data_IF_781555448371
#
_entry.id   IF_781555448371
#
_cell.length_a   1.000
_cell.length_b   1.000
_cell.length_c   1.000
_cell.angle_alpha   90.00
_cell.angle_beta   90.00
_cell.angle_gamma   90.00
#
_symmetry.space_group_name_H-M   'P 1'
#
loop_
_entity.id
_entity.type
_entity.pdbx_description
1 polymer ?
#
# COMPACT_ATOMS: atom_id res chain seq x y z
N UNK A 1 -27.64 -7.22 0.77
CA UNK A 1 -26.45 -7.65 0.72
C UNK A 1 -26.08 -8.97 1.12
N UNK A 2 -25.18 -9.61 0.06
CA UNK A 2 -24.69 -10.61 0.47
C UNK A 2 -23.28 -10.84 2.14
N UNK A 3 -23.38 -11.89 2.67
CA UNK A 3 -22.42 -11.96 3.86
C UNK A 3 -21.01 -11.90 2.97
N UNK A 4 -20.68 -12.40 2.03
CA UNK A 4 -19.41 -11.65 1.11
C UNK A 4 -19.29 -10.43 1.15
N UNK A 5 -20.59 -9.64 0.96
CA UNK A 5 -20.24 -8.23 0.69
C UNK A 5 -20.09 -7.41 1.81
N UNK A 6 -21.05 -8.05 3.29
CA UNK A 6 -21.27 -7.64 4.51
C UNK A 6 -19.49 -7.24 4.96
N UNK A 7 -19.13 -8.29 4.90
CA UNK A 7 -17.48 -9.01 5.78
C UNK A 7 -16.53 -7.83 4.27
N UNK A 8 -16.81 -7.97 2.98
CA UNK A 8 -15.95 -6.65 2.60
C UNK A 8 -15.71 -5.06 3.17
N UNK A 9 -17.16 -4.96 3.40
CA UNK A 9 -17.83 -3.63 3.69
C UNK A 9 -16.77 -3.35 4.90
N UNK A 10 -17.19 -4.12 5.94
CA UNK A 10 -16.60 -3.99 6.92
C UNK A 10 -14.85 -3.81 7.29
N UNK A 11 -14.59 -4.57 6.05
CA UNK A 11 -12.89 -4.37 5.84
C UNK A 11 -12.42 -2.98 5.49
N UNK A 12 -13.23 -2.41 4.48
CA UNK A 12 -13.53 -1.17 4.02
C UNK A 12 -13.80 -0.06 4.96
N UNK A 13 -14.73 -0.09 5.83
CA UNK A 13 -15.18 0.60 6.77
C UNK A 13 -13.99 0.83 7.95
N UNK A 14 -13.11 -0.38 8.11
CA UNK A 14 -12.45 -0.21 9.54
C UNK A 14 -10.95 0.16 9.01
N UNK A 15 -10.40 -0.07 7.67
CA UNK A 15 -9.23 0.47 6.64
C UNK A 15 -9.57 2.07 6.35
N UNK A 16 -10.77 2.59 6.93
CA UNK A 16 -11.31 3.83 6.48
C UNK A 16 -10.69 4.57 7.53
N UNK A 17 -11.78 4.10 8.69
CA UNK A 17 -10.85 4.87 10.06
C UNK A 17 -9.77 4.65 10.67
N UNK A 18 -9.15 3.64 10.19
CA UNK A 18 -7.39 3.71 10.58
C UNK A 18 -6.95 4.81 10.01
N UNK A 19 -7.01 4.36 8.53
CA UNK A 19 -6.58 5.60 7.41
C UNK A 19 -6.86 7.14 8.12
N UNK A 20 -7.80 7.52 8.24
CA UNK A 20 -8.02 8.89 8.81
C UNK A 20 -7.39 9.14 10.28
N UNK A 21 -7.52 8.50 10.92
CA UNK A 21 -6.96 8.37 12.43
C UNK A 21 -5.11 8.49 12.27
N UNK A 22 -4.55 7.76 11.49
CA UNK A 22 -3.05 7.32 11.13
C UNK A 22 -2.65 9.07 10.68
N UNK A 23 -3.68 9.33 9.80
CA UNK A 23 -3.12 10.56 9.37
C UNK A 23 -3.52 11.95 10.15
N UNK A 24 -4.45 11.90 10.78
CA UNK A 24 -4.97 12.48 11.73
C UNK A 24 -3.76 12.66 13.08
N UNK A 25 -3.24 11.20 13.08
CA UNK A 25 -1.78 11.20 14.37
C UNK A 25 -0.83 11.75 13.82
N UNK A 26 -0.34 11.58 12.62
CA UNK A 26 0.57 11.79 11.85
C UNK A 26 0.96 13.61 11.65
N UNK A 27 -0.20 14.00 11.84
CA UNK A 27 -0.56 15.74 11.55
C UNK A 27 -0.26 16.25 12.83
N UNK A 28 -1.20 15.69 14.07
CA UNK A 28 -1.07 16.26 15.03
C UNK A 28 0.46 15.76 16.05
N UNK A 29 0.71 14.92 16.22
CA UNK A 29 1.78 14.14 17.03
C UNK A 29 2.79 14.05 15.65
N UNK A 30 3.67 14.81 15.22
CA UNK A 30 4.95 15.06 14.71
C UNK A 30 6.31 14.30 15.51
N UNK A 31 6.15 13.40 14.89
CA UNK A 31 7.62 12.70 16.04
C UNK A 31 9.11 12.44 15.35
N UNK A 32 8.86 13.80 14.20
CA UNK A 32 10.14 14.26 13.60
C UNK A 32 10.95 15.34 14.20
N UNK A 33 11.87 15.32 15.15
CA UNK A 33 12.49 16.51 15.71
C UNK A 33 13.65 17.17 14.93
N UNK A 34 13.93 16.52 14.12
CA UNK A 34 14.89 17.05 13.41
C UNK A 34 14.28 16.32 12.08
N UNK A 35 14.26 17.31 10.97
CA UNK A 35 13.61 17.05 9.70
C UNK A 35 14.71 16.95 8.60
N UNK A 36 15.38 15.84 8.53
CA UNK A 36 15.95 15.34 7.40
C UNK A 36 15.61 15.84 5.98
N UNK A 37 16.03 16.07 5.22
CA UNK A 37 15.43 16.37 3.39
C UNK A 37 14.03 15.86 3.85
N UNK A 38 12.64 16.19 3.23
CA UNK A 38 11.35 15.27 3.78
C UNK A 38 11.07 14.77 2.17
N UNK A 39 12.32 14.36 0.99
CA UNK A 39 12.05 13.42 -0.16
C UNK A 39 12.95 12.05 0.81
N UNK A 40 14.29 11.95 1.19
CA UNK A 40 14.66 11.13 2.68
C UNK A 40 14.28 10.96 3.47
N UNK A 41 12.83 11.67 3.75
CA UNK A 41 11.98 10.54 4.42
C UNK A 41 10.96 9.98 3.78
N UNK A 42 10.65 10.06 2.47
CA UNK A 42 9.85 9.65 1.98
C UNK A 42 10.33 8.41 1.34
N UNK A 43 11.61 8.23 0.88
CA UNK A 43 12.18 7.34 0.26
C UNK A 43 12.76 6.26 1.16
N UNK A 44 12.79 7.07 2.60
CA UNK A 44 13.00 5.65 3.43
C UNK A 44 12.11 5.05 3.76
N UNK A 45 11.28 5.85 4.36
CA UNK A 45 9.57 5.01 3.84
C UNK A 45 9.28 4.12 3.39
N UNK A 46 9.73 4.33 1.66
CA UNK A 46 9.21 3.62 0.36
C UNK A 46 9.94 2.31 0.51
N UNK A 47 11.16 2.13 1.73
CA UNK A 47 11.93 0.77 1.69
C UNK A 47 10.71 0.00 1.97
N UNK A 48 9.69 0.14 3.09
CA UNK A 48 9.04 -0.91 3.21
C UNK A 48 7.72 -1.70 2.02
N UNK A 49 7.56 -0.53 1.05
CA UNK A 49 6.67 -0.82 0.05
C UNK A 49 7.57 -1.65 -1.04
N UNK A 50 8.64 -1.38 -1.28
CA UNK A 50 9.59 -1.82 -2.20
C UNK A 50 10.10 -3.33 -1.82
N UNK A 51 10.66 -3.18 -0.37
CA UNK A 51 10.47 -4.72 0.07
C UNK A 51 9.06 -5.92 -0.17
N UNK A 52 7.68 -5.57 0.34
CA UNK A 52 6.85 -6.08 -0.40
C UNK A 52 6.77 -6.75 -1.88
N UNK A 53 7.21 -5.47 -2.55
CA UNK A 53 7.42 -5.69 -3.91
C UNK A 53 8.70 -6.67 -4.39
N UNK A 54 9.10 -6.28 -3.50
CA UNK A 54 10.64 -7.42 -4.19
C UNK A 54 10.33 -8.69 -3.39
N UNK A 55 9.56 -9.17 -2.50
CA UNK A 55 9.45 -10.37 -2.09
C UNK A 55 8.32 -10.88 -2.74
N UNK A 56 7.55 -10.01 -3.67
CA UNK A 56 6.37 -10.85 -4.48
C UNK A 56 6.88 -10.86 -5.71
N UNK A 57 7.65 -10.22 -5.95
CA UNK A 57 8.61 -10.58 -7.25
C UNK A 57 9.39 -12.29 -6.94
N UNK A 58 10.28 -12.09 -6.11
CA UNK A 58 10.76 -13.26 -5.51
C UNK A 58 10.06 -14.72 -5.50
N UNK A 59 8.70 -14.33 -4.57
CA UNK A 59 7.88 -15.88 -4.59
C UNK A 59 7.57 -16.16 -6.09
N UNK A 60 7.31 -15.48 -7.07
CA UNK A 60 6.74 -15.32 -8.22
C UNK A 60 7.89 -15.88 -9.32
N UNK A 61 9.43 -15.51 -8.94
CA UNK A 61 10.15 -16.03 -9.73
C UNK A 61 10.73 -17.72 -9.00
N UNK A 62 10.98 -17.60 -8.15
CA UNK A 62 11.24 -18.43 -7.48
C UNK A 62 9.94 -19.89 -7.62
N UNK A 63 8.64 -19.80 -7.98
CA UNK A 63 7.90 -20.28 -8.26
C UNK A 63 8.49 -21.19 -9.77
N UNK A 64 8.45 -20.01 -10.83
CA UNK A 64 8.64 -20.48 -12.03
C UNK A 64 9.84 -21.31 -12.08
N UNK A 65 10.75 -20.52 -11.92
CA UNK A 65 12.25 -21.47 -12.05
C UNK A 65 12.30 -23.19 -11.22
N UNK A 66 11.09 -23.18 -10.32
CA UNK A 66 11.50 -24.62 -10.16
C UNK A 66 9.97 -25.16 -10.43
N UNK A 67 9.21 -24.73 -11.65
CA UNK A 67 8.05 -25.59 -11.99
C UNK A 67 8.07 -25.70 -13.42
N UNK A 68 8.15 -27.24 -13.89
CA UNK A 68 8.84 -27.17 -15.48
C UNK A 68 7.78 -26.43 -16.51
N UNK A 69 5.93 -26.41 -15.86
CA UNK A 69 5.04 -25.90 -16.74
C UNK A 69 4.84 -24.24 -16.82
N UNK A 70 5.95 -23.63 -16.07
CA UNK A 70 5.95 -22.60 -15.89
C UNK A 70 7.26 -21.82 -15.90
N UNK A 71 8.20 -22.31 -16.32
CA UNK A 71 9.38 -21.79 -16.65
C UNK A 71 9.37 -21.04 -17.88
N UNK A 72 8.51 -21.30 -18.99
CA UNK A 72 8.67 -20.34 -19.89
C UNK A 72 8.08 -18.74 -19.60
N UNK A 73 7.32 -18.99 -18.61
CA UNK A 73 6.59 -17.69 -17.66
C UNK A 73 5.03 -17.67 -18.74
N UNK A 74 4.16 -16.30 -18.00
CA UNK A 74 3.09 -16.33 -18.07
C UNK A 74 2.27 -15.91 -19.39
N UNK A 75 3.77 -15.65 -20.53
CA UNK A 75 3.42 -15.22 -22.12
C UNK A 75 3.06 -16.43 -23.05
N UNK A 76 4.19 -17.65 -22.40
CA UNK A 76 3.97 -19.16 -23.27
C UNK A 76 3.10 -19.96 -22.80
N UNK A 77 2.75 -20.00 -21.84
CA UNK A 77 2.15 -21.05 -21.36
C UNK A 77 0.44 -20.60 -20.47
N UNK A 78 -0.36 -21.47 -20.10
CA UNK A 78 -1.54 -21.14 -19.45
C UNK A 78 -1.19 -20.59 -17.83
N UNK A 79 0.17 -20.91 -17.41
CA UNK A 79 0.36 -20.79 -15.83
C UNK A 79 -0.62 -21.88 -14.95
N UNK A 80 0.11 -22.54 -14.04
CA UNK A 80 -0.53 -22.86 -12.89
C UNK A 80 -1.18 -22.09 -11.98
N UNK A 81 -2.12 -23.24 -11.19
CA UNK A 81 -2.74 -21.84 -10.52
C UNK A 81 -2.12 -21.40 -9.44
N UNK A 82 -0.73 -21.63 -8.69
CA UNK A 82 -0.36 -20.76 -8.16
C UNK A 82 0.56 -19.80 -8.55
N UNK A 83 0.64 -20.13 -9.76
CA UNK A 83 1.39 -18.96 -10.85
C UNK A 83 0.09 -17.92 -11.24
N UNK A 84 -0.85 -17.98 -10.87
CA UNK A 84 -1.80 -17.13 -11.16
C UNK A 84 -2.04 -16.57 -9.93
N UNK A 85 -2.05 -17.10 -8.81
CA UNK A 85 -2.20 -16.37 -7.47
C UNK A 85 -1.03 -15.64 -7.01
N UNK A 86 -0.21 -15.94 -7.20
CA UNK A 86 1.20 -15.15 -7.21
C UNK A 86 1.45 -13.97 -7.97
N UNK A 87 1.19 -14.17 -9.55
CA UNK A 87 0.88 -13.09 -10.65
C UNK A 87 -0.26 -12.32 -10.00
N UNK A 88 -1.09 -12.91 -9.44
CA UNK A 88 -2.26 -11.60 -8.87
C UNK A 88 -1.61 -11.25 -7.85
N UNK A 89 -0.75 -11.58 -6.56
CA UNK A 89 -0.53 -10.91 -5.43
C UNK A 89 0.35 -9.93 -5.67
N UNK A 90 1.60 -9.89 -6.68
CA UNK A 90 2.46 -9.08 -7.35
C UNK A 90 2.27 -7.65 -7.78
N UNK A 91 1.03 -8.49 -9.03
CA UNK A 91 0.11 -7.15 -9.65
C UNK A 91 -0.19 -6.25 -8.30
N UNK A 92 -1.12 -7.03 -7.52
CA UNK A 92 -1.68 -5.43 -6.62
C UNK A 92 -0.28 -4.83 -5.92
N UNK A 93 0.49 -5.41 -5.30
CA UNK A 93 1.25 -5.15 -4.43
C UNK A 93 2.35 -4.12 -5.37
N UNK A 94 2.22 -4.41 -6.96
CA UNK A 94 3.04 -3.27 -7.74
C UNK A 94 1.86 -2.04 -7.71
N UNK A 95 0.81 -1.83 -8.29
CA UNK A 95 -0.13 -1.47 -8.08
C UNK A 95 -0.78 -0.59 -6.19
N UNK A 96 -0.16 -1.24 -5.43
CA UNK A 96 -0.15 -0.30 -4.28
C UNK A 96 1.24 0.25 -4.12
N UNK A 97 2.23 -0.26 -4.65
CA UNK A 97 3.45 0.70 -4.64
C UNK A 97 3.54 1.49 -5.17
N UNK A 98 3.14 1.65 -6.58
CA UNK A 98 2.89 2.57 -7.28
C UNK A 98 1.97 3.50 -5.94
N UNK A 99 1.06 3.84 -6.03
CA UNK A 99 0.17 4.63 -5.51
C UNK A 99 0.60 5.18 -3.66
N UNK A 100 1.49 4.47 -3.21
CA UNK A 100 2.36 4.86 -1.94
C UNK A 100 3.62 5.51 -2.44
N UNK A 101 4.07 4.70 -3.30
CA UNK A 101 5.49 6.05 -4.09
C UNK A 101 4.90 7.32 -4.40
N UNK A 102 3.68 8.16 -5.42
CA UNK A 102 2.94 9.01 -5.59
C UNK A 102 2.64 9.51 -4.62
N UNK A 103 1.56 8.96 -3.60
CA UNK A 103 1.48 9.77 -2.36
C UNK A 103 2.53 10.64 -1.25
N UNK A 104 3.48 9.68 -0.91
CA UNK A 104 4.50 9.65 0.12
C UNK A 104 5.35 10.54 -0.55
N UNK A 105 5.82 11.09 -1.92
CA UNK A 105 6.55 11.78 -2.18
C UNK A 105 6.38 13.06 -2.85
N UNK A 106 4.48 13.05 -2.71
CA UNK A 106 3.72 14.34 -2.71
C UNK A 106 3.34 15.01 -1.88
N UNK A 107 3.02 13.92 -0.77
CA UNK A 107 2.82 14.52 0.66
C UNK A 107 4.69 15.05 1.17
N UNK A 108 5.39 14.94 0.76
CA UNK A 108 6.47 15.04 1.79
C UNK A 108 7.13 16.65 0.60
N UNK A 109 6.61 16.49 -0.44
CA UNK A 109 6.95 18.32 -1.38
C UNK A 109 6.06 18.74 -0.98
N UNK A 110 4.54 18.50 -0.80
CA UNK A 110 3.61 19.96 -1.18
C UNK A 110 2.85 20.32 0.61
N UNK A 111 3.16 18.69 1.19
CA UNK A 111 2.61 19.38 2.39
C UNK A 111 3.20 20.10 3.75
N UNK A 112 2.98 20.52 4.86
CA UNK A 112 4.25 21.46 5.68
C UNK A 112 4.26 20.22 6.10
N UNK A 113 6.08 20.94 6.43
CA UNK A 113 6.96 20.09 7.14
C UNK A 113 7.09 19.22 8.43
N UNK A 114 6.23 19.86 9.41
CA UNK A 114 5.07 19.04 10.56
C UNK A 114 4.60 18.36 10.36
N UNK A 115 3.92 17.96 9.26
CA UNK A 115 2.92 16.70 9.10
C UNK A 115 4.11 15.66 8.24
N UNK A 116 4.88 15.54 7.96
CA UNK A 116 6.20 14.82 7.38
C UNK A 116 5.85 13.02 8.16
N UNK A 117 6.02 12.87 9.42
CA UNK A 117 5.52 11.78 10.30
C UNK A 117 4.37 11.08 9.75
N UNK A 118 3.02 11.57 8.96
CA UNK A 118 2.35 11.29 8.33
C UNK A 118 2.88 9.61 6.99
N UNK A 119 3.64 10.39 6.59
CA UNK A 119 4.67 9.24 5.79
C UNK A 119 5.07 7.33 6.66
N UNK A 120 5.36 8.30 7.78
CA UNK A 120 5.92 7.18 8.58
C UNK A 120 5.05 6.00 8.51
N UNK A 121 3.76 6.95 9.59
CA UNK A 121 2.68 6.15 9.84
C UNK A 121 2.25 4.81 8.65
N UNK A 122 1.93 5.72 7.92
CA UNK A 122 1.47 5.45 6.29
C UNK A 122 2.29 4.14 6.09
N UNK A 123 3.71 4.15 6.17
CA UNK A 123 4.92 2.91 5.43
C UNK A 123 4.88 1.73 6.52
N UNK A 124 4.17 2.18 7.96
CA UNK A 124 4.18 1.08 8.78
C UNK A 124 2.71 0.48 8.44
N UNK A 125 1.62 1.41 8.47
CA UNK A 125 0.41 0.84 8.01
C UNK A 125 -0.09 0.18 6.97
N UNK A 126 1.05 0.50 6.00
CA UNK A 126 1.32 -0.42 4.48
C UNK A 126 1.58 -2.11 4.61
N UNK A 127 3.03 -1.74 5.44
CA UNK A 127 3.63 -3.00 5.76
C UNK A 127 2.56 -4.14 6.40
N UNK A 128 1.69 -3.58 7.27
CA UNK A 128 0.76 -4.67 7.80
C UNK A 128 -0.27 -5.02 7.36
N UNK A 129 -0.69 -4.06 6.42
CA UNK A 129 -1.90 -4.02 5.38
C UNK A 129 -1.14 -5.28 4.23
N UNK A 130 -0.38 -5.17 3.63
CA UNK A 130 0.48 -5.95 2.76
C UNK A 130 0.55 -8.15 3.47
N UNK A 131 1.03 -7.96 5.54
CA UNK A 131 0.82 -9.15 5.73
C UNK A 131 -0.72 -9.47 5.72
N UNK A 132 -1.37 -8.90 5.89
CA UNK A 132 -2.93 -9.45 6.54
C UNK A 132 -3.21 -9.91 5.28
N UNK A 133 -3.40 -9.31 3.48
CA UNK A 133 -3.20 -9.17 2.65
C UNK A 133 -2.91 -10.21 1.83
N UNK A 134 -1.69 -11.10 2.51
CA UNK A 134 -1.35 -12.06 1.81
C UNK A 134 -1.90 -13.16 2.73
N UNK A 135 -1.87 -12.92 4.12
CA UNK A 135 -2.33 -14.22 4.86
C UNK A 135 -3.82 -14.66 4.34
N UNK A 136 -4.55 -13.23 4.03
CA UNK A 136 -6.15 -13.20 4.16
C UNK A 136 -6.62 -13.92 2.48
N UNK A 137 -5.35 -13.66 1.42
CA UNK A 137 -5.45 -13.99 -0.33
C UNK A 137 -6.85 -15.04 -0.48
N UNK A 138 -6.36 -16.37 0.03
CA UNK A 138 -6.47 -17.85 0.07
C UNK A 138 -7.94 -17.87 0.25
N UNK A 139 -8.08 -17.05 1.27
CA UNK A 139 -9.74 -17.23 1.84
C UNK A 139 -10.77 -16.48 1.68
N UNK A 140 -10.44 -15.72 0.81
CA UNK A 140 -11.16 -15.37 0.08
C UNK A 140 -11.55 -13.57 0.15
N UNK A 141 -12.89 -12.85 -0.71
CA UNK A 141 -12.45 -11.66 -0.76
C UNK A 141 -12.20 -10.63 0.76
N UNK A 142 -14.12 -11.28 2.00
CA UNK A 142 -13.53 -10.52 2.87
C UNK A 142 -12.42 -10.79 3.79
N UNK A 143 -11.84 -11.61 3.94
CA UNK A 143 -10.45 -11.90 4.59
C UNK A 143 -9.42 -11.29 4.13
N UNK A 144 -8.92 -11.16 2.53
CA UNK A 144 -8.13 -10.12 2.21
C UNK A 144 -8.59 -8.58 2.25
N UNK A 145 -9.74 -8.03 2.24
CA UNK A 145 -10.36 -6.64 2.53
C UNK A 145 -9.47 -5.78 3.10
N UNK A 146 -9.34 -6.21 4.72
CA UNK A 146 -8.69 -5.46 5.24
C UNK A 146 -7.27 -5.07 4.92
N UNK A 147 -6.32 -5.72 4.33
CA UNK A 147 -5.00 -5.91 4.27
C UNK A 147 -5.06 -5.22 3.22
N UNK A 148 -6.01 -5.21 2.49
CA UNK A 148 -5.77 -4.49 1.14
C UNK A 148 -6.81 -2.62 1.46
N UNK A 149 -7.35 -2.79 2.03
CA UNK A 149 -7.92 -1.18 2.62
C UNK A 149 -6.71 -0.59 3.35
N UNK A 150 -5.74 -0.76 4.01
CA UNK A 150 -4.80 -0.74 4.91
C UNK A 150 -3.69 0.13 4.13
N UNK A 151 -3.09 -0.44 2.90
CA UNK A 151 -2.58 0.00 1.90
C UNK A 151 -3.24 1.01 1.09
N UNK A 152 -4.38 1.02 0.37
CA UNK A 152 -4.83 1.73 -0.35
C UNK A 152 -5.46 3.32 0.16
N UNK A 153 -5.99 2.79 0.95
CA UNK A 153 -6.76 3.77 1.69
C UNK A 153 -5.97 5.56 2.31
N UNK A 154 -4.51 4.90 2.98
CA UNK A 154 -3.99 5.63 3.65
C UNK A 154 -3.16 6.39 2.25
N UNK A 155 -3.02 5.86 1.04
CA UNK A 155 -2.05 6.26 0.24
C UNK A 155 -3.12 7.61 -0.82
N UNK A 156 -4.44 7.23 -0.57
CA UNK A 156 -5.59 7.90 -1.68
C UNK A 156 -5.83 8.93 -0.67
N UNK A 157 -6.40 8.96 0.69
CA UNK A 157 -6.43 10.33 1.37
C UNK A 157 -5.30 10.73 1.58
N UNK A 158 -4.23 10.43 1.23
CA UNK A 158 -3.22 11.61 1.51
C UNK A 158 -2.71 12.14 0.15
N UNK A 159 -3.13 11.29 -1.31
CA UNK A 159 -3.08 12.14 -2.59
C UNK A 159 -4.39 13.14 -2.76
N UNK A 160 -5.52 13.01 -2.33
CA UNK A 160 -6.58 13.71 -1.94
C UNK A 160 -6.05 14.69 -1.31
N UNK A 161 -5.85 14.80 0.05
CA UNK A 161 -5.40 15.60 0.70
C UNK A 161 -4.30 16.58 0.46
N UNK A 162 -3.13 16.02 -0.31
CA UNK A 162 -2.35 16.73 -1.09
C UNK A 162 -2.67 18.18 -2.79
N UNK A 163 -3.55 17.49 -3.16
CA UNK A 163 -4.17 18.23 -4.18
C UNK A 163 -5.27 19.35 -3.40
N UNK A 164 -5.86 19.09 -2.46
CA UNK A 164 -6.57 19.92 -1.75
C UNK A 164 -6.14 21.34 -1.27
N UNK A 165 -4.64 20.62 -0.88
CA UNK A 165 -3.75 21.70 -0.07
C UNK A 165 -2.94 22.35 -0.92
N UNK A 166 -2.75 21.57 -2.00
CA UNK A 166 -2.02 22.47 -3.02
C UNK A 166 -2.91 23.75 -4.12
N UNK A 167 -4.53 23.31 -4.18
CA UNK A 167 -5.60 24.06 -4.53
C UNK A 167 -5.43 25.54 -3.68
N UNK A 168 -5.97 24.88 -2.41
CA UNK A 168 -6.12 26.09 -1.51
C UNK A 168 -4.79 27.05 -1.36
N UNK A 169 -3.50 26.32 -1.52
CA UNK A 169 -2.41 27.29 -1.14
C UNK A 169 -2.51 28.19 -2.59
N UNK A 170 -2.44 27.92 -3.79
CA UNK A 170 -2.43 28.86 -4.59
C UNK A 170 -3.41 30.02 -4.73
N UNK A 171 -4.70 29.46 -3.87
CA UNK A 171 -5.74 30.85 -3.87
C UNK A 171 -5.37 31.61 -3.00
N UNK A 172 -4.48 31.55 -2.11
CA UNK A 172 -3.98 32.72 -1.00
C UNK A 172 -3.01 33.29 -1.33
#
# INVERSE_FOLDING_TARGET
>A
MTEKQKGVLRGMVIGSSISIAIILVGVYANILSNIDNSLTIAFKALLLPALFLMISIGRLAGHRFFTPEDIDGGGLSVGSEKAKVLQSLLQNTLEQFCLALAAYTAWAVIMPSDTLSVIIYAAIVFAVGRILFFHGYDKGAPSRALGFTLTFYPSVFMLLGTVFYSIVSISM
#
